data_IF_710997170828
#
_entry.id   IF_710997170828
#
_cell.length_a   1.000
_cell.length_b   1.000
_cell.length_c   1.000
_cell.angle_alpha   90.00
_cell.angle_beta   90.00
_cell.angle_gamma   90.00
#
_symmetry.space_group_name_H-M   'P 1'
#
loop_
_entity.id
_entity.type
_entity.pdbx_description
1 polymer ?
#
# COMPACT_ATOMS: atom_id res chain seq x y z
N UNK A 1 -63.94 -35.54 49.59
CA UNK A 1 -64.33 -34.79 48.35
C UNK A 1 -64.25 -33.41 48.12
N UNK A 2 -63.55 -32.46 47.25
CA UNK A 2 -62.85 -31.29 47.02
C UNK A 2 -60.74 -31.80 47.29
N UNK A 3 -60.92 -32.13 46.24
CA UNK A 3 -60.20 -31.29 45.33
C UNK A 3 -58.94 -30.71 45.61
N UNK A 4 -57.90 -30.54 45.27
CA UNK A 4 -56.69 -30.99 43.57
C UNK A 4 -55.17 -30.85 44.54
N UNK A 5 -54.32 -31.72 44.46
CA UNK A 5 -53.56 -31.89 43.36
C UNK A 5 -53.21 -31.27 42.53
N UNK A 6 -51.50 -30.51 42.83
CA UNK A 6 -50.49 -31.31 41.91
C UNK A 6 -48.99 -30.34 42.43
N UNK A 7 -47.89 -31.61 42.83
CA UNK A 7 -46.86 -31.08 42.27
C UNK A 7 -46.19 -31.34 41.33
N UNK A 8 -44.74 -30.31 41.52
CA UNK A 8 -44.01 -30.30 40.88
C UNK A 8 -42.85 -29.48 40.81
N UNK A 9 -41.59 -29.28 40.86
CA UNK A 9 -40.56 -28.64 41.04
C UNK A 9 -40.33 -27.76 39.61
N UNK A 10 -39.82 -26.92 39.78
CA UNK A 10 -38.57 -26.25 38.76
C UNK A 10 -37.73 -25.16 39.46
N UNK A 11 -36.09 -25.46 39.57
CA UNK A 11 -35.59 -24.87 40.51
C UNK A 11 -35.14 -24.02 38.82
N UNK A 12 -34.63 -22.64 39.28
CA UNK A 12 -33.41 -21.49 38.47
C UNK A 12 -33.05 -20.72 39.61
N UNK A 13 -31.76 -20.87 40.01
CA UNK A 13 -30.74 -20.02 40.44
C UNK A 13 -30.93 -18.59 39.30
N UNK A 14 -31.50 -17.79 39.60
CA UNK A 14 -31.05 -16.11 38.70
C UNK A 14 -29.48 -15.28 39.14
N UNK A 15 -28.77 -16.39 38.08
CA UNK A 15 -27.46 -15.66 37.89
C UNK A 15 -27.85 -14.35 37.73
N UNK A 16 -26.35 -13.65 37.80
CA UNK A 16 -26.58 -11.85 37.64
C UNK A 16 -25.99 -12.00 36.34
N UNK A 17 -26.75 -10.81 35.70
CA UNK A 17 -26.19 -10.59 33.78
C UNK A 17 -25.68 -8.25 34.69
N UNK A 18 -24.67 -8.45 35.48
CA UNK A 18 -23.99 -7.20 35.28
C UNK A 18 -23.14 -6.93 34.15
N UNK A 19 -24.20 -5.96 32.96
CA UNK A 19 -23.79 -5.24 32.10
C UNK A 19 -22.78 -4.39 31.76
N UNK A 20 -21.65 -5.68 31.45
CA UNK A 20 -20.56 -4.44 30.97
C UNK A 20 -20.72 -3.78 29.58
N UNK A 21 -20.72 -2.53 29.79
CA UNK A 21 -20.86 -1.42 28.79
C UNK A 21 -19.03 -1.49 28.16
N UNK A 22 -19.04 -2.43 27.19
CA UNK A 22 -17.90 -2.57 26.33
C UNK A 22 -17.73 -0.99 25.52
N UNK A 23 -16.79 0.02 25.75
CA UNK A 23 -16.52 0.69 24.62
C UNK A 23 -15.95 0.23 23.50
N UNK A 24 -17.02 0.39 22.36
CA UNK A 24 -16.85 0.28 20.75
C UNK A 24 -15.81 1.13 20.95
N UNK A 25 -14.28 0.17 20.62
CA UNK A 25 -13.01 1.43 19.61
C UNK A 25 -13.12 1.28 18.29
N UNK A 26 -13.39 2.08 17.39
CA UNK A 26 -13.82 1.41 16.27
C UNK A 26 -12.51 2.22 15.38
N UNK A 27 -11.37 0.66 15.19
CA UNK A 27 -10.48 0.74 14.45
C UNK A 27 -9.96 -0.71 13.92
N UNK A 28 -10.98 -1.16 13.18
CA UNK A 28 -11.09 -2.43 12.25
C UNK A 28 -11.23 -1.71 11.32
N UNK A 29 -9.86 -0.93 10.94
CA UNK A 29 -9.64 -0.73 9.02
C UNK A 29 -9.06 -1.97 8.51
N UNK A 30 -9.90 -2.77 7.89
CA UNK A 30 -10.11 -3.60 7.16
C UNK A 30 -9.47 -3.14 6.12
N UNK A 31 -8.13 -3.21 5.42
CA UNK A 31 -7.56 -2.72 4.32
C UNK A 31 -6.14 -3.59 3.78
N UNK A 32 -6.45 -4.34 2.96
CA UNK A 32 -5.70 -5.31 2.61
C UNK A 32 -3.96 -5.26 2.28
N UNK A 33 -3.44 -6.07 3.18
CA UNK A 33 -2.35 -6.44 3.60
C UNK A 33 -0.87 -5.46 2.43
N UNK A 34 -1.06 -4.69 2.77
CA UNK A 34 0.68 -4.31 2.21
C UNK A 34 1.59 -4.68 3.32
N UNK A 35 2.34 -5.26 3.09
CA UNK A 35 3.22 -5.85 4.28
C UNK A 35 4.28 -4.41 4.38
N UNK A 36 3.96 -3.41 5.69
CA UNK A 36 4.81 -2.27 5.82
C UNK A 36 5.50 -2.75 6.92
N UNK A 37 6.45 -3.06 6.55
CA UNK A 37 7.49 -3.14 7.72
C UNK A 37 7.74 -2.04 8.64
N UNK A 38 7.96 -2.05 9.98
CA UNK A 38 7.38 -1.30 10.66
C UNK A 38 9.28 -1.40 11.12
N UNK A 39 10.06 -0.13 11.56
CA UNK A 39 11.40 -0.38 12.31
C UNK A 39 11.36 0.47 13.64
N UNK A 40 11.99 0.50 14.95
CA UNK A 40 12.47 1.19 16.02
C UNK A 40 13.40 2.11 15.43
N UNK A 41 13.29 3.81 15.26
CA UNK A 41 13.84 4.71 15.31
C UNK A 41 15.37 4.68 15.91
N UNK A 42 15.24 4.17 17.33
CA UNK A 42 16.33 3.81 17.81
C UNK A 42 17.07 2.65 18.04
N UNK A 43 16.59 1.50 17.71
CA UNK A 43 16.78 -0.28 17.50
C UNK A 43 16.55 -0.66 16.02
N UNK A 44 17.43 0.07 14.68
CA UNK A 44 16.99 -0.73 13.32
C UNK A 44 16.92 -2.04 13.26
N UNK A 45 17.57 -2.84 14.04
CA UNK A 45 17.28 -4.15 14.35
C UNK A 45 16.12 -5.07 15.04
N UNK A 46 15.37 -3.89 15.40
CA UNK A 46 14.17 -4.10 15.70
C UNK A 46 12.63 -4.01 14.66
N UNK A 47 12.69 -5.10 13.86
CA UNK A 47 11.42 -5.06 12.43
C UNK A 47 10.36 -5.48 13.11
N UNK A 48 9.28 -5.31 12.56
CA UNK A 48 7.45 -5.91 12.69
C UNK A 48 7.27 -5.62 11.57
N UNK A 49 6.28 -6.51 11.38
CA UNK A 49 5.23 -6.92 10.09
C UNK A 49 3.88 -5.71 10.72
N UNK A 50 3.88 -5.88 11.75
CA UNK A 50 2.63 -4.77 12.36
C UNK A 50 3.01 -3.46 13.43
N UNK A 51 2.22 -2.48 12.72
CA UNK A 51 2.69 -1.80 14.09
C UNK A 51 2.31 -2.05 15.23
N UNK A 52 3.52 -1.14 16.42
CA UNK A 52 3.43 -1.75 17.63
C UNK A 52 4.23 -0.96 18.48
N UNK A 53 4.67 -1.10 19.84
CA UNK A 53 5.19 -0.41 20.54
C UNK A 53 7.01 -1.68 20.57
N UNK A 54 8.14 -0.79 20.29
CA UNK A 54 9.93 -1.67 20.33
C UNK A 54 9.73 -2.38 21.80
N UNK A 55 9.31 -3.56 21.56
CA UNK A 55 9.95 -4.37 22.71
C UNK A 55 11.37 -4.25 23.63
N UNK A 56 12.50 -3.55 22.98
CA UNK A 56 13.58 -2.74 23.47
C UNK A 56 13.22 -1.14 24.55
N UNK A 57 12.59 -0.79 23.66
CA UNK A 57 12.49 1.05 24.55
C UNK A 57 11.33 1.42 24.45
N UNK A 58 10.18 0.56 24.26
CA UNK A 58 8.36 0.86 24.42
C UNK A 58 8.21 1.90 23.59
N UNK A 59 8.96 2.56 22.42
CA UNK A 59 8.59 3.70 21.50
C UNK A 59 7.70 2.93 20.51
N UNK A 60 6.92 4.06 19.87
CA UNK A 60 5.95 3.63 18.84
C UNK A 60 7.26 2.97 17.34
N UNK A 61 6.98 2.10 16.82
CA UNK A 61 7.75 1.63 15.80
C UNK A 61 6.59 2.34 14.78
N UNK A 62 8.19 2.81 13.72
CA UNK A 62 7.60 3.70 12.45
C UNK A 62 7.46 2.62 11.23
N UNK A 63 6.84 3.27 10.25
CA UNK A 63 7.39 2.73 8.83
C UNK A 63 8.68 2.82 8.25
N UNK A 64 9.10 1.77 7.97
CA UNK A 64 10.93 1.67 7.97
C UNK A 64 11.07 2.54 6.73
N UNK A 65 12.04 3.36 6.80
CA UNK A 65 12.71 4.73 6.00
C UNK A 65 12.41 4.21 4.42
N UNK A 66 13.04 2.70 3.90
CA UNK A 66 12.26 1.92 2.84
C UNK A 66 11.21 1.76 2.62
N UNK A 67 9.88 1.47 3.20
CA UNK A 67 8.81 1.82 2.92
C UNK A 67 8.20 2.88 2.72
N UNK A 68 8.88 3.93 3.52
CA UNK A 68 8.35 5.68 3.57
C UNK A 68 9.04 6.30 1.90
N UNK A 69 10.23 5.53 1.69
CA UNK A 69 10.74 5.93 0.23
C UNK A 69 9.74 5.63 -0.79
N UNK A 70 9.30 4.27 -0.28
CA UNK A 70 8.48 3.16 -1.50
C UNK A 70 7.06 4.98 -1.60
N UNK A 71 6.78 4.66 -0.63
CA UNK A 71 5.73 5.57 -0.39
C UNK A 71 5.59 6.84 -0.86
N UNK A 72 6.36 7.78 -0.50
CA UNK A 72 6.75 9.06 -1.47
C UNK A 72 7.18 9.11 -2.35
N UNK A 73 8.01 7.86 -2.99
CA UNK A 73 8.13 7.53 -4.62
C UNK A 73 6.86 6.98 -5.93
N UNK A 74 5.56 6.64 -4.85
CA UNK A 74 4.47 6.46 -5.09
C UNK A 74 3.49 7.58 -5.35
N UNK A 75 3.71 8.70 -4.70
CA UNK A 75 3.40 10.01 -4.27
C UNK A 75 3.03 10.79 -5.37
N UNK A 76 2.37 10.99 -6.50
CA UNK A 76 2.97 11.83 -7.53
C UNK A 76 2.24 12.82 -7.25
N UNK A 77 2.38 13.73 -7.31
CA UNK A 77 1.87 15.47 -7.08
C UNK A 77 1.37 15.83 -8.66
N UNK A 78 0.26 16.25 -9.00
CA UNK A 78 0.04 16.89 -10.27
C UNK A 78 -1.09 18.33 -10.10
N UNK A 79 -1.00 19.47 -11.13
CA UNK A 79 -1.54 20.32 -10.96
C UNK A 79 -2.84 20.23 -11.36
N UNK A 80 -4.05 20.66 -10.83
CA UNK A 80 -5.63 20.48 -11.20
C UNK A 80 -5.91 21.19 -12.60
N UNK A 81 -5.21 21.96 -12.84
CA UNK A 81 -5.02 22.46 -13.60
C UNK A 81 -4.38 22.26 -15.39
N UNK A 82 -3.16 21.97 -14.96
CA UNK A 82 -2.46 21.34 -15.92
C UNK A 82 -1.95 20.07 -15.42
N UNK A 83 -2.35 18.74 -15.68
CA UNK A 83 -2.49 17.55 -15.67
C UNK A 83 -0.57 16.91 -15.93
N UNK A 84 -0.47 17.39 -16.88
CA UNK A 84 1.05 17.42 -18.06
C UNK A 84 1.85 18.07 -16.67
N UNK A 85 1.73 18.84 -15.64
CA UNK A 85 2.65 19.09 -14.71
C UNK A 85 2.96 18.68 -13.39
N UNK A 86 3.74 17.51 -13.28
CA UNK A 86 4.09 16.61 -12.06
C UNK A 86 5.20 17.04 -11.52
N UNK A 87 5.11 16.64 -10.30
CA UNK A 87 5.99 16.63 -9.27
C UNK A 87 6.46 15.39 -8.01
N UNK A 88 7.42 15.02 -7.76
CA UNK A 88 7.62 14.38 -6.66
C UNK A 88 7.25 14.74 -5.47
N UNK A 89 7.08 16.35 -5.02
CA UNK A 89 7.11 16.95 -3.79
C UNK A 89 6.07 17.30 -3.64
N UNK A 90 4.85 17.58 -2.71
CA UNK A 90 3.79 18.55 -2.25
C UNK A 90 4.77 20.49 -2.55
N UNK A 91 3.43 21.20 -3.08
CA UNK A 91 4.01 22.22 -3.34
C UNK A 91 3.39 23.09 -4.81
N UNK A 92 3.64 24.36 -4.48
CA UNK A 92 2.90 25.06 -5.95
C UNK A 92 3.07 24.49 -7.29
N UNK A 93 2.40 24.86 -8.32
CA UNK A 93 3.15 24.65 -9.61
C UNK A 93 3.68 25.37 -10.30
N UNK A 94 4.59 25.31 -11.14
CA UNK A 94 5.71 26.23 -11.38
C UNK A 94 4.63 26.63 -12.51
N UNK A 95 3.63 26.56 -12.94
CA UNK A 95 2.98 26.97 -14.34
C UNK A 95 2.05 27.74 -13.58
N UNK A 96 1.31 27.19 -12.63
CA UNK A 96 -0.51 28.14 -12.39
C UNK A 96 -0.21 28.33 -10.73
N UNK A 97 0.44 28.33 -10.42
CA UNK A 97 0.86 28.62 -8.86
C UNK A 97 0.02 28.30 -7.65
N UNK A 98 -0.65 27.46 -8.49
CA UNK A 98 -1.94 26.55 -7.36
C UNK A 98 -0.97 24.83 -6.73
N UNK A 99 -1.94 24.81 -5.59
CA UNK A 99 -1.22 23.90 -4.70
C UNK A 99 -1.73 22.39 -5.72
N UNK A 100 -0.60 21.73 -5.81
CA UNK A 100 -0.37 20.30 -6.65
C UNK A 100 -1.08 18.85 -6.03
N UNK A 101 -2.01 18.43 -6.55
CA UNK A 101 -2.81 17.43 -6.02
C UNK A 101 -2.34 16.01 -5.80
N UNK A 102 -2.18 15.54 -4.86
CA UNK A 102 -1.58 13.97 -5.01
C UNK A 102 -2.72 13.24 -5.63
N UNK A 103 -1.93 12.49 -6.67
CA UNK A 103 -2.31 11.47 -7.38
C UNK A 103 -1.24 10.01 -7.01
N UNK A 104 -2.34 9.15 -7.11
CA UNK A 104 -1.68 7.48 -7.09
C UNK A 104 -1.26 7.46 -8.26
N UNK A 105 -1.78 7.65 -9.65
CA UNK A 105 -1.38 7.94 -11.02
C UNK A 105 0.34 7.42 -11.50
N UNK A 106 0.41 6.48 -11.42
CA UNK A 106 1.73 6.05 -12.14
C UNK A 106 1.83 6.20 -13.33
N UNK A 107 2.13 7.41 -13.69
CA UNK A 107 1.87 8.37 -15.22
C UNK A 107 3.43 7.93 -15.49
N UNK A 108 2.85 7.18 -16.80
CA UNK A 108 4.83 6.86 -17.25
C UNK A 108 4.78 8.01 -18.12
N UNK A 109 6.24 8.29 -17.55
CA UNK A 109 6.99 9.73 -18.36
C UNK A 109 8.03 8.69 -19.32
N UNK A 110 7.26 8.87 -20.69
CA UNK A 110 8.85 8.09 -21.76
C UNK A 110 9.36 9.48 -21.96
N UNK A 111 11.25 9.09 -21.88
CA UNK A 111 12.36 10.20 -22.92
C UNK A 111 12.84 9.65 -23.63
N UNK A 112 13.16 10.49 -24.26
CA UNK A 112 13.84 10.32 -25.83
C UNK A 112 15.39 10.06 -25.32
N UNK A 113 15.66 8.55 -26.07
CA UNK A 113 17.01 8.09 -25.28
C UNK A 113 18.21 8.94 -25.74
N UNK A 114 18.45 9.83 -26.74
CA UNK A 114 18.96 10.94 -26.87
C UNK A 114 19.21 12.46 -27.05
N UNK A 115 17.42 12.53 -26.89
CA UNK A 115 16.91 14.00 -26.09
C UNK A 115 16.45 14.05 -25.21
N UNK A 116 17.21 13.33 -23.82
CA UNK A 116 16.30 13.70 -22.29
C UNK A 116 15.49 14.82 -22.00
N UNK A 117 15.74 15.98 -22.82
CA UNK A 117 14.84 17.39 -22.42
C UNK A 117 13.27 16.74 -23.46
N UNK A 118 13.16 15.57 -24.20
CA UNK A 118 11.55 15.14 -24.87
C UNK A 118 11.47 14.13 -23.68
N UNK A 119 10.38 14.26 -23.07
CA UNK A 119 9.65 13.94 -22.39
C UNK A 119 8.17 13.96 -22.93
N UNK A 120 7.31 12.70 -22.39
CA UNK A 120 5.91 12.72 -23.12
C UNK A 120 5.30 11.75 -21.79
N UNK A 121 3.84 11.99 -21.85
CA UNK A 121 3.04 10.92 -20.76
C UNK A 121 2.96 9.85 -21.42
N UNK A 122 2.72 9.91 -23.12
CA UNK A 122 2.48 8.62 -23.82
C UNK A 122 3.35 8.26 -24.35
N UNK A 123 3.37 6.99 -24.88
CA UNK A 123 4.48 6.14 -26.00
C UNK A 123 4.12 6.67 -27.25
N UNK A 124 5.25 7.29 -27.94
CA UNK A 124 5.50 7.80 -28.88
C UNK A 124 6.67 8.15 -29.73
N UNK A 125 6.75 8.90 -30.89
CA UNK A 125 8.04 9.51 -31.67
C UNK A 125 8.29 10.43 -31.07
N UNK A 126 9.50 10.20 -30.94
CA UNK A 126 10.66 11.88 -30.21
C UNK A 126 9.98 13.27 -31.18
N UNK A 127 9.80 13.99 -31.03
CA UNK A 127 9.02 14.85 -32.05
C UNK A 127 11.01 15.51 -32.78
N UNK A 128 12.10 15.39 -31.98
CA UNK A 128 13.74 15.85 -32.65
C UNK A 128 14.10 14.95 -33.68
N UNK A 129 14.06 13.94 -33.24
CA UNK A 129 14.40 12.44 -33.66
C UNK A 129 13.85 11.44 -34.48
N UNK A 130 12.85 11.45 -33.98
CA UNK A 130 11.56 10.75 -34.52
C UNK A 130 12.07 9.26 -34.14
N UNK A 131 12.78 9.13 -33.22
CA UNK A 131 12.69 7.89 -32.72
C UNK A 131 12.13 7.55 -31.10
N UNK A 132 11.60 6.30 -31.16
CA UNK A 132 10.27 6.01 -30.35
C UNK A 132 11.47 6.57 -28.44
N UNK A 133 10.23 6.62 -28.07
CA UNK A 133 10.59 7.21 -26.65
C UNK A 133 10.26 6.14 -26.07
N UNK A 134 11.43 6.01 -25.06
CA UNK A 134 11.67 4.55 -24.19
C UNK A 134 11.26 5.21 -22.46
N UNK A 135 11.07 4.13 -21.92
CA UNK A 135 10.54 4.43 -20.53
C UNK A 135 12.05 5.41 -20.06
N UNK A 136 11.62 6.59 -19.02
CA UNK A 136 12.57 7.36 -18.13
C UNK A 136 12.83 6.33 -17.44
N UNK A 137 14.25 6.44 -17.20
CA UNK A 137 15.32 5.69 -16.49
C UNK A 137 14.55 5.59 -14.68
N UNK A 138 13.98 6.57 -14.17
CA UNK A 138 13.30 6.84 -13.44
C UNK A 138 12.23 5.86 -12.82
N UNK A 139 11.62 5.69 -13.85
CA UNK A 139 10.41 4.64 -14.27
C UNK A 139 10.69 3.57 -14.51
N UNK A 140 11.33 3.18 -15.47
CA UNK A 140 12.20 1.44 -15.20
C UNK A 140 12.73 1.12 -13.21
N UNK A 141 13.36 2.14 -12.73
CA UNK A 141 13.75 1.50 -11.75
C UNK A 141 12.74 1.38 -10.73
N UNK A 142 11.68 2.51 -10.77
CA UNK A 142 10.50 2.32 -9.90
C UNK A 142 9.19 1.08 -10.53
N UNK A 143 9.23 0.97 -11.21
CA UNK A 143 8.95 -0.50 -11.94
C UNK A 143 9.53 -1.47 -11.40
N UNK A 144 10.80 -1.68 -11.41
CA UNK A 144 11.95 -3.11 -11.09
C UNK A 144 11.51 -3.33 -9.59
N UNK A 145 11.49 -1.92 -8.70
CA UNK A 145 11.50 -1.58 -7.11
C UNK A 145 9.55 -2.16 -6.89
N UNK A 146 8.72 -1.66 -7.46
CA UNK A 146 7.31 -2.30 -7.69
C UNK A 146 6.84 -3.53 -8.19
N UNK A 147 7.65 -4.36 -8.63
CA UNK A 147 8.06 -6.01 -8.74
C UNK A 147 7.36 -6.58 -7.71
N UNK A 148 6.18 -7.06 -7.93
CA UNK A 148 5.52 -7.79 -6.92
C UNK A 148 5.58 -9.24 -7.15
N UNK A 149 6.00 -10.36 -6.24
CA UNK A 149 5.94 -12.04 -6.73
C UNK A 149 5.05 -12.31 -5.68
N UNK A 150 3.99 -13.08 -6.07
CA UNK A 150 3.04 -14.08 -5.53
C UNK A 150 3.14 -15.64 -6.23
N UNK A 151 2.93 -16.21 -5.01
CA UNK A 151 2.41 -17.98 -5.49
C UNK A 151 1.20 -18.38 -6.35
N UNK A 152 1.56 -18.53 -7.37
CA UNK A 152 0.45 -19.22 -8.67
C UNK A 152 -0.83 -19.89 -7.38
N UNK A 153 -0.38 -21.11 -6.52
CA UNK A 153 -1.81 -22.29 -5.51
C UNK A 153 -1.89 -21.02 -4.13
N UNK A 154 -0.98 -19.77 -4.07
CA UNK A 154 -1.52 -19.19 -2.72
C UNK A 154 -1.49 -17.84 -3.47
N UNK A 155 -2.35 -17.25 -3.41
CA UNK A 155 -2.86 -15.58 -3.82
C UNK A 155 -2.50 -14.75 -2.34
N UNK A 156 -2.32 -15.24 -1.22
CA UNK A 156 -2.21 -14.84 -0.24
C UNK A 156 -1.04 -14.54 -0.03
N UNK A 157 0.07 -15.33 -0.70
CA UNK A 157 1.42 -15.20 -0.53
C UNK A 157 2.38 -14.37 -1.53
N UNK A 158 2.51 -12.61 -1.08
CA UNK A 158 2.90 -11.18 -1.65
C UNK A 158 4.01 -11.23 -0.84
N UNK A 159 5.51 -11.25 -2.22
CA UNK A 159 6.67 -10.81 -1.44
C UNK A 159 7.18 -9.56 -2.62
N UNK A 160 7.88 -8.65 -2.42
CA UNK A 160 8.67 -7.87 -2.66
C UNK A 160 9.99 -8.36 -3.97
N UNK A 161 10.31 -9.43 -3.03
CA UNK A 161 11.70 -10.23 -3.85
C UNK A 161 11.24 -11.56 -4.62
N UNK A 162 11.91 -11.65 -5.76
CA UNK A 162 11.92 -13.43 -6.02
C UNK A 162 12.33 -14.37 -5.05
N UNK A 163 12.08 -15.51 -4.98
CA UNK A 163 11.95 -16.17 -4.40
C UNK A 163 10.84 -17.84 -4.14
N UNK A 164 11.31 -18.58 -3.00
CA UNK A 164 10.29 -19.32 -3.35
C UNK A 164 8.70 -19.09 -2.44
N UNK A 165 8.08 -20.04 -2.22
CA UNK A 165 7.10 -19.53 -1.81
C UNK A 165 6.76 -20.52 -0.09
N UNK A 166 6.82 -19.95 1.07
CA UNK A 166 6.86 -20.53 2.04
C UNK A 166 6.02 -21.79 2.74
N UNK A 167 4.88 -21.50 1.71
CA UNK A 167 3.57 -22.80 2.10
C UNK A 167 3.99 -23.73 1.26
N UNK A 168 4.36 -23.22 -0.26
CA UNK A 168 4.55 -24.76 -0.73
C UNK A 168 5.46 -25.17 -1.47
N UNK A 169 6.46 -24.04 -1.40
CA UNK A 169 7.76 -24.22 -2.07
C UNK A 169 7.94 -23.73 -3.51
N UNK A 170 6.87 -23.66 -4.22
CA UNK A 170 7.12 -23.73 -5.86
C UNK A 170 7.46 -21.85 -5.48
N UNK A 171 8.34 -21.69 -6.84
CA UNK A 171 9.17 -20.28 -7.22
C UNK A 171 7.75 -19.36 -7.41
N UNK A 172 7.73 -18.01 -6.54
CA UNK A 172 7.31 -17.07 -7.24
C UNK A 172 7.31 -16.53 -8.25
N UNK A 173 6.09 -16.05 -9.12
CA UNK A 173 5.58 -15.49 -10.01
C UNK A 173 5.75 -14.17 -9.75
N UNK A 174 6.43 -13.12 -11.13
CA UNK A 174 6.16 -11.45 -11.01
C UNK A 174 4.67 -11.68 -11.39
N UNK A 175 3.97 -10.72 -10.82
CA UNK A 175 2.88 -9.98 -10.99
C UNK A 175 2.84 -8.89 -11.45
N UNK A 176 2.23 -9.12 -13.05
CA UNK A 176 2.79 -7.16 -13.94
C UNK A 176 1.70 -6.27 -13.43
N UNK A 177 2.07 -5.49 -12.50
CA UNK A 177 1.37 -4.01 -12.09
C UNK A 177 0.60 -3.74 -13.27
N UNK A 178 -1.22 -3.86 -13.36
CA UNK A 178 -1.78 -3.40 -14.48
C UNK A 178 -2.39 -2.03 -14.63
N UNK A 179 -1.23 -1.67 -15.37
CA UNK A 179 -1.49 -0.45 -16.29
C UNK A 179 -2.50 -0.24 -16.77
N UNK A 180 -3.72 0.60 -16.43
CA UNK A 180 -4.97 0.99 -17.01
C UNK A 180 -4.76 1.97 -18.15
N UNK A 181 -4.06 1.69 -19.22
CA UNK A 181 -4.07 2.56 -20.43
C UNK A 181 -5.61 2.86 -20.36
N UNK A 182 -6.13 4.28 -20.39
CA UNK A 182 -7.46 4.47 -20.37
C UNK A 182 -7.21 5.00 -22.01
N UNK A 183 -8.15 4.25 -22.94
CA UNK A 183 -8.46 4.26 -24.27
C UNK A 183 -9.11 5.41 -24.73
#
# INVERSE_FOLDING_TARGET
MKKVIILLMAITTSFGSFAQKAKANPDANKGGTVISTYSCPMHPDEMSDKPGKCSKCGMDLVISKKEQMKMDVMKIYACPMHPDVTSDKPGKCTKCGMDMKETKKIVQTYSCPMHPDVTSDKPGKCSKCGMNLALSPKEKMKMEVMKTYTCGMHPDVVSDKPGRCPKCGMGLVEKKPVVKSKS
#
